data_IF_476183002750
#
_entry.id   IF_476183002750
#
_cell.length_a   1.000
_cell.length_b   1.000
_cell.length_c   1.000
_cell.angle_alpha   90.00
_cell.angle_beta   90.00
_cell.angle_gamma   90.00
#
_symmetry.space_group_name_H-M   'P 1'
#
loop_
_entity.id
_entity.type
_entity.pdbx_description
1 polymer ?
#
# COMPACT_ATOMS: atom_id res chain seq x y z
N UNK A 1 0.33 -2.06 -19.96
CA UNK A 1 0.44 -0.52 -19.01
C UNK A 1 -0.33 -1.19 -17.46
N UNK A 2 0.71 -1.50 -16.48
CA UNK A 2 0.28 -1.39 -15.40
C UNK A 2 -1.29 -0.67 -14.90
N UNK A 3 -2.27 -1.28 -14.63
CA UNK A 3 -3.12 -0.46 -13.99
C UNK A 3 -3.53 -0.27 -12.36
N UNK A 4 -2.92 0.82 -11.83
CA UNK A 4 -3.06 1.19 -10.29
C UNK A 4 -4.83 1.26 -10.51
N UNK A 5 -5.21 -0.11 -9.50
CA UNK A 5 -6.84 -0.27 -9.78
C UNK A 5 -7.54 0.59 -9.64
N UNK A 6 -6.69 0.50 -7.71
CA UNK A 6 -7.77 1.23 -6.57
C UNK A 6 -6.84 1.38 -5.53
N UNK A 7 -6.60 2.86 -4.69
CA UNK A 7 -6.55 3.47 -3.57
C UNK A 7 -7.55 4.16 -3.46
N UNK A 8 -7.28 4.35 -1.48
CA UNK A 8 -8.88 5.10 -0.66
C UNK A 8 -8.51 7.15 -1.66
N UNK A 9 -9.57 7.38 -1.51
CA UNK A 9 -9.80 8.78 -2.38
C UNK A 9 -9.16 9.90 -1.20
N UNK A 10 -8.71 11.11 -1.13
CA UNK A 10 -8.69 11.74 -0.73
C UNK A 10 -10.24 12.50 -0.45
N UNK A 11 -10.98 11.74 0.39
CA UNK A 11 -11.84 12.60 0.90
C UNK A 11 -13.35 12.88 -0.51
N UNK A 12 -14.12 11.92 -0.05
CA UNK A 12 -15.04 12.19 -1.12
C UNK A 12 -16.14 12.74 -0.34
N UNK A 13 -16.46 14.07 -0.55
CA UNK A 13 -17.64 14.77 0.25
C UNK A 13 -18.94 14.50 -0.31
N UNK A 14 -19.90 13.88 -0.45
CA UNK A 14 -21.23 13.32 -0.73
C UNK A 14 -21.41 12.44 -0.90
N UNK A 15 -22.89 11.97 -0.12
CA UNK A 15 -24.03 11.57 -0.52
C UNK A 15 -24.01 9.84 -0.17
N UNK A 16 -22.41 9.08 0.18
CA UNK A 16 -22.73 7.39 0.80
C UNK A 16 -22.15 7.78 1.79
N UNK A 17 -22.18 6.59 3.04
CA UNK A 17 -21.69 6.53 4.40
C UNK A 17 -20.65 6.94 4.54
N UNK A 18 -20.56 8.20 5.24
CA UNK A 18 -18.93 8.83 4.69
C UNK A 18 -17.85 7.84 5.38
N UNK A 19 -18.30 7.04 6.34
CA UNK A 19 -17.16 6.14 7.32
C UNK A 19 -16.89 5.29 6.31
N UNK A 20 -17.70 4.56 4.98
CA UNK A 20 -17.33 3.46 4.27
C UNK A 20 -16.80 4.10 2.66
N UNK A 21 -15.67 2.89 2.48
CA UNK A 21 -15.40 3.29 0.71
C UNK A 21 -15.42 1.64 0.03
N UNK A 22 -16.06 1.80 -0.98
CA UNK A 22 -16.04 0.35 -1.72
C UNK A 22 -15.50 0.73 -3.17
N UNK A 23 -15.02 0.19 -3.93
CA UNK A 23 -14.78 0.28 -4.85
C UNK A 23 -15.28 -0.82 -5.96
N UNK A 24 -15.79 -0.43 -7.07
CA UNK A 24 -16.80 -1.05 -8.15
C UNK A 24 -15.85 -2.19 -8.25
N UNK A 25 -16.53 -3.75 -8.84
CA UNK A 25 -15.41 -4.65 -9.38
C UNK A 25 -14.97 -4.38 -10.45
N UNK A 26 -13.68 -4.82 -10.44
CA UNK A 26 -12.49 -4.71 -11.11
C UNK A 26 -12.11 -5.98 -11.89
N UNK A 27 -12.01 -6.13 -13.07
CA UNK A 27 -11.56 -6.92 -13.86
C UNK A 27 -9.89 -7.86 -13.80
N UNK A 28 -9.92 -8.84 -13.38
CA UNK A 28 -8.34 -8.91 -13.30
C UNK A 28 -8.30 -10.51 -14.56
N UNK A 29 -7.10 -11.26 -14.97
CA UNK A 29 -7.19 -11.88 -15.66
C UNK A 29 -7.65 -13.66 -15.05
N UNK A 30 -7.77 -13.95 -13.82
CA UNK A 30 -8.10 -14.71 -13.49
C UNK A 30 -10.36 -14.17 -12.30
N UNK A 31 -10.72 -13.71 -12.81
CA UNK A 31 -11.75 -12.94 -12.34
C UNK A 31 -12.27 -11.78 -12.42
N UNK A 32 -12.44 -11.42 -11.34
CA UNK A 32 -13.08 -9.93 -10.25
C UNK A 32 -12.60 -9.90 -9.10
N UNK A 33 -12.52 -8.68 -9.33
CA UNK A 33 -12.19 -8.19 -7.67
C UNK A 33 -12.92 -6.81 -6.97
N UNK A 34 -13.29 -6.77 -5.96
CA UNK A 34 -13.43 -5.19 -5.06
C UNK A 34 -12.54 -5.02 -3.96
N UNK A 35 -12.55 -3.78 -3.63
CA UNK A 35 -12.25 -3.71 -2.19
C UNK A 35 -12.73 -3.01 -1.59
N UNK A 36 -12.83 -2.83 -0.01
CA UNK A 36 -13.66 -1.95 0.69
C UNK A 36 -12.82 -1.60 1.87
N UNK A 37 -12.91 -0.81 2.61
CA UNK A 37 -13.10 -0.35 4.05
C UNK A 37 -13.74 0.89 4.49
N UNK A 38 -13.75 0.17 6.03
CA UNK A 38 -14.79 0.99 7.23
C UNK A 38 -14.06 2.19 7.91
N UNK A 39 -13.94 3.03 8.39
CA UNK A 39 -13.78 3.75 8.68
C UNK A 39 -14.51 3.73 10.79
N UNK A 40 -13.73 3.17 11.73
CA UNK A 40 -13.85 2.81 13.16
C UNK A 40 -13.76 4.00 13.73
N UNK A 41 -12.04 4.93 13.82
CA UNK A 41 -12.14 5.97 13.88
C UNK A 41 -12.03 7.54 13.47
N UNK A 42 -11.45 8.28 14.80
CA UNK A 42 -11.83 9.88 13.86
C UNK A 42 -10.79 10.19 12.90
N UNK A 43 -9.68 9.41 12.18
CA UNK A 43 -9.05 9.61 11.61
C UNK A 43 -8.80 7.85 10.73
N UNK A 44 -9.16 7.35 9.17
CA UNK A 44 -8.45 6.64 8.52
C UNK A 44 -7.18 6.28 8.41
N UNK A 45 -6.74 5.06 9.27
CA UNK A 45 -5.48 4.90 10.05
C UNK A 45 -5.13 3.85 8.88
N UNK A 46 -5.78 3.26 8.63
CA UNK A 46 -5.93 1.89 7.56
C UNK A 46 -5.62 2.32 6.11
N UNK A 47 -4.78 1.37 4.73
CA UNK A 47 -4.28 2.06 3.92
C UNK A 47 -5.04 0.36 3.17
N UNK A 48 -4.79 0.51 2.04
CA UNK A 48 -4.93 -0.65 0.82
C UNK A 48 -4.95 -0.31 -0.33
N UNK A 49 -4.11 -1.30 -1.30
CA UNK A 49 -3.92 -0.72 -2.63
C UNK A 49 -3.94 -2.60 -3.41
N UNK A 50 -4.29 -2.27 -4.59
CA UNK A 50 -4.36 -3.54 -5.65
C UNK A 50 -3.96 -3.12 -6.95
N UNK A 51 -3.26 -3.21 -7.71
CA UNK A 51 -2.05 -3.60 -9.07
C UNK A 51 -2.57 -4.93 -9.71
N UNK A 52 -3.12 -5.28 -10.61
CA UNK A 52 -3.07 -5.96 -11.80
C UNK A 52 -2.34 -5.74 -13.17
N UNK A 53 -1.69 -6.26 -13.47
CA UNK A 53 -0.62 -6.40 -14.48
C UNK A 53 -1.24 -7.68 -14.99
N UNK A 54 -0.29 -8.06 -16.45
CA UNK A 54 -0.36 -8.96 -16.82
C UNK A 54 0.89 -10.23 -16.51
N UNK A 55 1.83 -9.10 -15.95
CA UNK A 55 3.27 -10.43 -15.46
C UNK A 55 3.06 -10.67 -13.81
N UNK A 56 2.13 -9.32 -13.12
CA UNK A 56 2.14 -9.72 -11.70
C UNK A 56 0.88 -9.28 -11.12
N UNK A 57 0.38 -9.69 -10.12
CA UNK A 57 -0.72 -8.83 -9.28
C UNK A 57 -0.40 -8.94 -7.67
N UNK A 58 -0.35 -7.66 -7.75
CA UNK A 58 0.10 -7.49 -6.08
C UNK A 58 -0.75 -6.62 -5.11
N UNK A 59 -0.99 -7.49 -4.07
CA UNK A 59 -2.09 -6.64 -3.15
C UNK A 59 -1.58 -6.15 -1.90
N UNK A 60 -1.48 -5.22 -1.21
CA UNK A 60 -1.30 -4.49 -0.22
C UNK A 60 -2.26 -3.86 1.12
N UNK A 61 -2.30 -4.40 2.64
CA UNK A 61 -3.05 -4.06 3.49
C UNK A 61 -2.33 -3.53 4.47
N UNK A 62 -2.66 -2.15 5.37
CA UNK A 62 -1.83 -1.14 5.87
C UNK A 62 -2.63 -1.02 7.11
N UNK A 63 -2.64 -1.73 8.22
CA UNK A 63 -3.10 -1.34 9.43
C UNK A 63 -2.43 -0.06 10.25
N UNK A 64 -2.69 1.46 9.99
CA UNK A 64 -1.72 2.33 10.97
C UNK A 64 -2.09 2.34 12.10
N UNK A 65 -1.37 2.94 13.37
CA UNK A 65 -0.99 3.38 14.01
C UNK A 65 -0.54 4.66 14.67
N UNK A 66 -1.43 5.53 15.84
CA UNK A 66 -0.44 6.78 16.18
C UNK A 66 -0.80 8.22 14.67
N UNK A 67 -1.76 7.85 14.10
CA UNK A 67 -1.80 8.58 12.89
C UNK A 67 -1.37 7.73 11.63
N UNK A 68 -2.25 8.31 10.45
CA UNK A 68 -2.33 7.69 8.88
C UNK A 68 -0.95 7.82 7.98
N UNK A 69 0.17 8.30 8.96
CA UNK A 69 1.50 8.40 8.02
C UNK A 69 1.89 7.48 7.64
N UNK A 70 2.31 6.45 8.72
CA UNK A 70 3.01 5.46 8.33
C UNK A 70 2.51 4.59 7.22
N UNK A 71 1.06 4.20 6.93
CA UNK A 71 0.30 3.54 6.20
C UNK A 71 0.03 4.08 4.79
N UNK A 72 -0.09 5.62 5.12
CA UNK A 72 0.07 6.25 3.83
C UNK A 72 1.63 6.29 2.38
N UNK A 73 2.31 6.15 3.71
CA UNK A 73 4.13 6.39 3.22
C UNK A 73 4.14 4.73 2.66
N UNK A 74 3.96 3.49 3.33
CA UNK A 74 3.97 2.49 3.01
C UNK A 74 3.07 2.11 1.59
N UNK A 75 1.79 2.21 1.79
CA UNK A 75 0.87 2.29 0.24
C UNK A 75 1.69 3.30 -0.73
N UNK A 76 1.81 4.19 -0.84
CA UNK A 76 2.54 4.74 -1.88
C UNK A 76 3.85 4.82 -2.33
N UNK A 77 4.98 3.74 -1.47
CA UNK A 77 6.52 3.44 -1.88
C UNK A 77 6.05 1.99 -2.13
N UNK A 78 5.76 1.41 -1.41
CA UNK A 78 5.86 -0.18 -1.61
C UNK A 78 6.12 -0.78 -2.96
N UNK A 79 5.18 -0.54 -3.84
CA UNK A 79 4.82 -1.04 -4.69
C UNK A 79 5.49 -0.73 -6.17
N UNK A 80 5.93 1.27 -5.97
CA UNK A 80 7.30 1.60 -6.81
C UNK A 80 8.61 0.76 -6.38
N UNK A 81 8.71 0.19 -5.24
CA UNK A 81 9.92 -0.15 -4.82
C UNK A 81 9.75 -1.51 -5.63
N UNK A 82 9.03 -2.20 -5.07
CA UNK A 82 8.88 -3.61 -5.59
C UNK A 82 9.29 -3.63 -7.60
N UNK A 83 8.39 -2.64 -8.22
CA UNK A 83 8.60 -2.80 -9.59
C UNK A 83 10.46 -2.15 -9.70
N UNK A 84 10.91 -1.26 -9.40
CA UNK A 84 12.21 -1.23 -8.86
C UNK A 84 13.08 -1.99 -9.19
N UNK A 85 12.77 -2.72 -7.77
CA UNK A 85 13.62 -4.00 -8.02
C UNK A 85 13.45 -5.34 -8.90
N UNK A 86 12.39 -5.57 -9.22
CA UNK A 86 11.80 -6.25 -10.47
C UNK A 86 12.57 -6.08 -11.25
N UNK A 87 12.46 -4.57 -11.71
CA UNK A 87 13.40 -4.10 -12.96
C UNK A 87 14.82 -4.79 -13.66
N UNK A 88 15.16 -4.68 -12.23
CA UNK A 88 16.53 -5.21 -11.80
C UNK A 88 17.04 -6.50 -12.24
N UNK A 89 15.77 -7.50 -12.42
CA UNK A 89 16.10 -8.71 -11.90
C UNK A 89 15.14 -9.23 -13.72
N UNK A 90 15.15 -8.57 -14.29
CA UNK A 90 14.60 -9.17 -15.73
C UNK A 90 12.92 -9.24 -15.38
N UNK A 91 12.49 -8.14 -14.03
CA UNK A 91 10.80 -8.05 -14.01
C UNK A 91 10.06 -9.01 -13.25
N UNK A 92 10.31 -10.33 -12.78
CA UNK A 92 10.01 -11.44 -11.99
C UNK A 92 9.79 -10.66 -10.64
N UNK A 93 8.56 -10.49 -9.92
CA UNK A 93 8.25 -10.32 -8.68
C UNK A 93 8.89 -11.94 -7.92
N UNK A 94 9.50 -11.62 -6.96
CA UNK A 94 9.84 -12.90 -6.04
C UNK A 94 10.29 -12.63 -4.73
N UNK A 95 10.45 -13.64 -4.10
CA UNK A 95 10.69 -13.40 -2.50
C UNK A 95 11.84 -12.32 -1.98
N UNK A 96 12.73 -11.64 -2.53
CA UNK A 96 14.23 -11.13 -2.45
C UNK A 96 13.58 -10.21 -3.07
N UNK A 97 13.09 -9.88 -4.04
CA UNK A 97 12.36 -8.59 -4.50
C UNK A 97 11.45 -7.91 -2.96
N UNK A 98 10.62 -8.92 -3.02
CA UNK A 98 9.46 -8.15 -1.83
C UNK A 98 10.41 -7.81 -0.64
N UNK A 99 11.42 -8.69 0.15
CA UNK A 99 12.17 -8.69 0.88
C UNK A 99 12.80 -6.99 1.17
N UNK A 100 13.56 -6.71 -0.51
CA UNK A 100 14.58 -5.49 -0.25
C UNK A 100 13.40 -4.33 -0.74
N UNK A 101 12.57 -4.61 -1.42
CA UNK A 101 11.18 -3.42 -1.05
C UNK A 101 11.41 -3.08 0.17
N UNK A 102 10.74 -3.92 1.35
CA UNK A 102 10.19 -4.00 2.65
C UNK A 102 11.84 -3.20 3.69
N UNK A 103 12.80 -3.64 3.09
CA UNK A 103 13.96 -2.81 3.77
C UNK A 103 14.25 -1.36 3.23
N UNK A 104 14.21 -1.61 2.19
CA UNK A 104 14.21 0.27 1.41
C UNK A 104 13.33 0.89 2.02
N UNK A 105 11.87 0.63 2.28
CA UNK A 105 10.54 1.44 2.42
C UNK A 105 10.85 1.64 4.05
N UNK A 106 11.13 0.82 4.92
CA UNK A 106 11.25 1.25 6.15
C UNK A 106 12.76 1.69 6.82
N UNK A 107 13.49 1.47 5.75
CA UNK A 107 15.06 2.98 6.25
C UNK A 107 14.42 3.84 5.57
N UNK A 108 14.07 4.34 4.46
CA UNK A 108 13.29 5.92 3.67
C UNK A 108 12.57 6.35 5.04
N UNK A 109 11.33 5.59 5.27
CA UNK A 109 10.86 5.84 6.31
C UNK A 109 11.19 6.64 8.02
N UNK A 110 12.24 5.67 8.22
CA UNK A 110 13.02 6.64 9.30
C UNK A 110 13.67 7.38 9.04
N UNK A 111 14.38 7.95 7.42
CA UNK A 111 15.35 8.82 7.18
C UNK A 111 14.30 9.76 7.46
N UNK A 112 12.76 9.67 6.60
CA UNK A 112 12.18 10.99 6.64
C UNK A 112 11.46 11.42 8.48
N UNK A 113 11.20 10.51 9.18
CA UNK A 113 11.29 10.44 10.60
C UNK A 113 12.30 11.87 11.54
N UNK A 114 13.41 11.25 10.71
CA UNK A 114 14.77 11.88 10.96
C UNK A 114 14.85 13.55 10.84
N UNK A 115 14.44 13.57 9.48
CA UNK A 115 14.43 14.60 9.25
C UNK A 115 13.03 15.60 9.73
N UNK A 116 11.84 15.07 10.27
CA UNK A 116 10.81 15.65 10.39
C UNK A 116 11.20 16.23 12.33
N UNK A 117 11.90 15.20 12.89
CA UNK A 117 12.18 15.62 14.07
C UNK A 117 12.54 16.47 14.94
N UNK A 118 13.91 17.58 14.14
CA UNK A 118 13.62 18.84 14.65
C UNK A 118 12.48 19.66 15.01
N UNK A 119 11.30 19.57 13.90
CA UNK A 119 10.45 20.51 14.05
C UNK A 119 8.84 19.41 14.59
N UNK A 120 8.63 18.45 15.03
CA UNK A 120 8.23 18.06 15.69
C UNK A 120 8.26 17.86 17.52
N UNK A 121 7.30 18.59 18.28
CA UNK A 121 6.83 18.49 19.55
C UNK A 121 6.77 17.22 19.90
N UNK A 122 7.40 16.55 20.61
CA UNK A 122 6.81 14.66 20.89
C UNK A 122 6.36 13.83 20.18
N UNK A 123 5.40 14.34 18.73
CA UNK A 123 5.06 13.99 17.87
C UNK A 123 4.98 12.03 18.17
N UNK A 124 3.43 11.47 18.61
CA UNK A 124 3.57 10.21 18.60
C UNK A 124 4.55 9.51 17.64
N UNK A 125 5.61 8.51 18.01
CA UNK A 125 5.84 7.21 16.88
C UNK A 125 4.60 6.93 16.04
N UNK A 126 4.87 6.98 14.97
CA UNK A 126 3.84 6.43 14.14
C UNK A 126 4.52 5.51 13.26
N UNK A 127 3.46 4.23 13.18
CA UNK A 127 3.54 2.40 12.42
C UNK A 127 2.78 2.46 11.69
N UNK A 128 2.79 1.33 11.35
CA UNK A 128 2.05 0.47 10.76
C UNK A 128 2.20 -0.90 10.71
N UNK A 129 1.19 -2.14 10.58
CA UNK A 129 1.78 -3.20 10.19
C UNK A 129 0.73 -3.07 9.02
N UNK A 130 1.74 -4.10 8.03
CA UNK A 130 1.60 -4.51 6.63
C UNK A 130 1.65 -5.85 6.27
N UNK A 131 0.70 -6.16 5.48
CA UNK A 131 0.67 -7.54 4.77
C UNK A 131 0.67 -6.82 3.06
N UNK A 132 1.53 -7.66 2.56
CA UNK A 132 1.97 -8.03 1.26
C UNK A 132 1.64 -8.90 0.36
N UNK A 133 0.38 -9.12 -0.56
CA UNK A 133 0.49 -10.34 -1.36
C UNK A 133 0.95 -10.14 -2.53
N UNK A 134 1.96 -11.32 -3.37
CA UNK A 134 2.27 -11.34 -4.53
C UNK A 134 1.96 -12.48 -5.53
N UNK A 135 1.49 -12.16 -6.79
CA UNK A 135 0.93 -13.55 -7.47
C UNK A 135 1.64 -13.19 -8.75
N UNK A 136 2.92 -14.20 -9.17
CA UNK A 136 3.74 -14.26 -10.33
C UNK A 136 4.02 -15.10 -10.65
N UNK A 137 4.02 -15.66 -12.11
CA UNK A 137 4.44 -16.65 -12.71
C UNK A 137 4.00 -18.33 -12.06
N UNK A 138 2.54 -18.04 -11.46
CA UNK A 138 1.88 -18.84 -10.99
C UNK A 138 2.57 -19.68 -9.34
N UNK A 139 3.37 -18.74 -8.73
CA UNK A 139 3.66 -18.47 -7.67
C UNK A 139 2.69 -17.23 -6.61
N UNK A 140 2.49 -17.80 -5.49
CA UNK A 140 1.85 -16.82 -4.76
C UNK A 140 2.67 -16.47 -3.27
N UNK A 141 3.09 -15.35 -3.15
CA UNK A 141 4.31 -14.84 -2.09
C UNK A 141 3.23 -14.10 -1.29
#
# INVERSE_FOLDING_TARGET
MARWCVGWPAAARGGRDELTWQAELTAHAAGEFSMAAAQANAVMEDQAQVMASPGATLVGVYDGHGGPDASRFLRSRLFPLIHEFAAERGGAVDADVIRKAFLAADEEYLQLLRWSLPNMSRAAASGSCCLLGAISGDTLY
#
